data_IF_127724761022
#
_entry.id   IF_127724761022
#
_cell.length_a   1.000
_cell.length_b   1.000
_cell.length_c   1.000
_cell.angle_alpha   90.00
_cell.angle_beta   90.00
_cell.angle_gamma   90.00
#
_symmetry.space_group_name_H-M   'P 1'
#
loop_
_entity.id
_entity.type
_entity.pdbx_description
1 polymer ?
#
# COMPACT_ATOMS: atom_id res chain seq x y z
N UNK A 1 29.37 2.30 -13.71
CA UNK A 1 28.23 2.67 -12.44
C UNK A 1 28.02 1.17 -11.84
N UNK A 2 27.84 1.05 -10.63
CA UNK A 2 27.39 -0.49 -10.09
C UNK A 2 26.34 -0.45 -10.23
N UNK A 3 25.73 -2.03 -10.45
CA UNK A 3 24.24 -2.17 -10.56
C UNK A 3 23.34 -1.63 -9.95
N UNK A 4 22.14 -1.00 -10.19
CA UNK A 4 21.40 -0.70 -9.37
C UNK A 4 20.45 -1.91 -8.73
N UNK A 5 20.72 -2.08 -7.22
CA UNK A 5 20.17 -3.12 -6.48
C UNK A 5 18.81 -3.55 -7.17
N UNK A 6 18.21 -4.06 -7.91
CA UNK A 6 16.70 -4.72 -8.36
C UNK A 6 15.44 -4.59 -6.97
N UNK A 7 14.80 -3.71 -6.82
CA UNK A 7 13.64 -3.75 -6.09
C UNK A 7 13.60 -4.98 -5.13
N UNK A 8 13.42 -5.96 -6.14
CA UNK A 8 13.28 -7.63 -5.48
C UNK A 8 13.93 -7.93 -4.69
N UNK A 9 15.21 -7.51 -4.40
CA UNK A 9 16.53 -7.89 -3.64
C UNK A 9 15.99 -7.60 -2.62
N UNK A 10 15.34 -6.05 -2.32
CA UNK A 10 15.40 -5.38 -0.99
C UNK A 10 14.20 -6.50 -0.36
N UNK A 11 13.08 -6.69 -1.38
CA UNK A 11 12.17 -7.65 -0.34
C UNK A 11 12.48 -9.18 -0.05
N UNK A 12 13.58 -10.09 -1.01
CA UNK A 12 14.05 -10.59 -0.50
C UNK A 12 14.94 -11.02 0.83
N UNK A 13 15.58 -9.83 0.97
CA UNK A 13 16.33 -9.55 2.06
C UNK A 13 15.37 -9.43 3.34
N UNK A 14 14.22 -8.53 3.40
CA UNK A 14 13.23 -7.77 4.23
C UNK A 14 12.79 -9.80 4.69
N UNK A 15 12.29 -10.21 3.65
CA UNK A 15 11.61 -11.76 4.05
C UNK A 15 12.97 -12.60 5.12
N UNK A 16 13.85 -12.73 4.41
CA UNK A 16 14.98 -13.32 4.63
C UNK A 16 15.44 -12.89 6.43
N UNK A 17 15.69 -11.54 6.93
CA UNK A 17 15.89 -11.17 7.64
C UNK A 17 14.76 -11.70 8.92
N UNK A 18 13.69 -11.87 8.87
CA UNK A 18 12.74 -12.57 9.22
C UNK A 18 12.65 -14.23 9.35
N UNK A 19 13.62 -14.94 8.54
CA UNK A 19 13.51 -15.98 8.26
C UNK A 19 12.23 -16.63 7.18
N UNK A 20 11.67 -16.08 7.12
CA UNK A 20 10.76 -16.05 5.87
C UNK A 20 11.01 -16.28 4.68
N UNK A 21 9.89 -17.29 3.52
CA UNK A 21 10.64 -17.76 1.91
C UNK A 21 9.14 -17.01 1.77
N UNK A 22 9.45 -16.63 0.54
CA UNK A 22 7.85 -16.13 -0.20
C UNK A 22 7.74 -17.17 -0.77
N UNK A 23 5.94 -17.80 -0.89
CA UNK A 23 5.06 -19.06 -1.40
C UNK A 23 5.50 -18.33 -2.96
N UNK A 24 4.94 -19.12 -3.53
CA UNK A 24 4.81 -19.58 -4.79
C UNK A 24 4.02 -18.11 -5.55
N UNK A 25 2.34 -18.25 -4.86
CA UNK A 25 1.23 -17.79 -5.95
C UNK A 25 2.06 -15.98 -5.34
N UNK A 26 3.06 -15.65 -4.00
CA UNK A 26 3.61 -14.24 -3.75
C UNK A 26 4.40 -13.98 -4.76
N UNK A 27 5.14 -14.35 -5.38
CA UNK A 27 6.23 -14.14 -6.53
C UNK A 27 5.57 -14.26 -7.74
N UNK A 28 4.52 -14.91 -8.24
CA UNK A 28 3.90 -14.87 -9.24
C UNK A 28 3.19 -13.52 -9.22
N UNK A 29 2.14 -13.17 -8.34
CA UNK A 29 1.78 -11.87 -8.11
C UNK A 29 2.66 -10.50 -8.12
N UNK A 30 3.70 -10.78 -7.66
CA UNK A 30 4.62 -10.12 -8.00
C UNK A 30 5.38 -10.33 -8.87
N UNK A 31 5.49 -10.76 -10.13
CA UNK A 31 5.79 -10.87 -11.53
C UNK A 31 4.85 -9.93 -12.33
N UNK A 32 3.51 -10.14 -12.00
CA UNK A 32 2.11 -9.38 -12.55
C UNK A 32 2.46 -8.68 -12.65
N UNK A 33 2.54 -7.53 -11.19
CA UNK A 33 2.65 -5.98 -10.60
C UNK A 33 3.87 -5.69 -11.38
N UNK A 34 5.07 -6.59 -11.70
CA UNK A 34 6.49 -5.71 -12.28
C UNK A 34 5.75 -5.52 -13.76
N UNK A 35 4.65 -6.40 -14.40
CA UNK A 35 4.47 -6.33 -15.33
C UNK A 35 3.27 -5.42 -16.20
N UNK A 36 3.23 -4.39 -14.97
CA UNK A 36 1.58 -3.09 -14.74
C UNK A 36 0.79 -4.02 -15.31
N UNK A 37 0.28 -5.42 -14.57
CA UNK A 37 -0.89 -6.40 -14.84
C UNK A 37 -1.44 -6.27 -13.89
N UNK A 38 -2.99 -5.83 -14.20
CA UNK A 38 -4.29 -5.87 -12.81
C UNK A 38 -4.32 -7.22 -12.69
N UNK A 39 -5.07 -7.37 -11.49
CA UNK A 39 -5.67 -9.19 -11.74
C UNK A 39 -6.22 -9.34 -10.17
N UNK A 40 -7.01 -10.25 -10.06
CA UNK A 40 -7.53 -10.27 -8.27
C UNK A 40 -6.20 -11.68 -7.74
N UNK A 41 -6.65 -11.49 -6.70
CA UNK A 41 -5.81 -12.40 -6.09
C UNK A 41 -6.61 -13.03 -5.20
N UNK A 42 -7.16 -14.57 -5.53
CA UNK A 42 -8.10 -15.15 -4.30
C UNK A 42 -6.44 -16.36 -4.22
N UNK A 43 -6.82 -16.30 -2.71
CA UNK A 43 -6.29 -17.85 -1.59
C UNK A 43 -6.74 -17.89 -0.23
N UNK A 44 -6.61 -18.33 0.30
CA UNK A 44 -6.87 -18.73 1.88
C UNK A 44 -6.62 -17.69 2.79
N UNK A 45 -7.46 -17.41 3.77
CA UNK A 45 -6.95 -16.74 4.98
C UNK A 45 -5.72 -17.28 5.61
N UNK A 46 -4.99 -16.33 6.05
CA UNK A 46 -3.86 -16.25 6.34
C UNK A 46 -2.49 -16.52 5.26
N UNK A 47 -2.60 -16.66 4.49
CA UNK A 47 -1.58 -17.14 3.50
C UNK A 47 -0.57 -15.99 3.46
N UNK A 48 -1.05 -14.78 3.97
CA UNK A 48 -0.16 -13.13 3.47
C UNK A 48 -0.43 -12.92 2.40
N UNK A 49 -1.95 -12.62 1.84
CA UNK A 49 -2.24 -12.45 0.27
C UNK A 49 -2.04 -10.59 1.14
N UNK A 50 -2.20 -10.19 1.78
CA UNK A 50 -1.92 -8.63 2.00
C UNK A 50 -0.56 -8.44 2.21
N UNK A 51 0.16 -9.55 2.42
CA UNK A 51 1.69 -9.29 2.11
C UNK A 51 2.14 -9.27 0.86
N UNK A 52 1.28 -10.35 -0.33
CA UNK A 52 2.32 -11.04 -1.46
C UNK A 52 1.50 -9.47 -2.56
N UNK A 53 0.19 -8.64 -2.17
CA UNK A 53 -0.08 -7.42 -2.80
C UNK A 53 0.75 -6.44 -2.35
N UNK A 54 1.42 -5.88 -1.24
CA UNK A 54 1.80 -4.37 -0.92
C UNK A 54 3.19 -5.02 -1.18
N UNK A 55 4.31 -6.22 -0.63
CA UNK A 55 5.33 -6.25 -1.09
C UNK A 55 5.74 -6.33 -2.31
N UNK A 56 4.61 -6.49 -3.52
CA UNK A 56 4.89 -6.45 -4.99
C UNK A 56 4.57 -4.98 -6.07
N UNK A 57 3.58 -4.30 -5.12
CA UNK A 57 3.49 -2.95 -5.37
C UNK A 57 4.88 -2.09 -5.08
N UNK A 58 5.36 -2.32 -4.03
CA UNK A 58 6.85 -1.89 -3.43
C UNK A 58 7.69 -2.19 -4.93
N UNK A 59 7.37 -3.40 -4.84
CA UNK A 59 8.64 -3.93 -5.79
C UNK A 59 8.19 -3.50 -6.91
N UNK A 60 7.51 -3.22 -7.84
CA UNK A 60 6.88 -2.61 -9.31
C UNK A 60 6.86 -0.58 -9.19
N UNK A 61 6.81 -0.62 -8.21
CA UNK A 61 7.46 0.84 -7.82
C UNK A 61 8.40 1.46 -7.90
N UNK A 62 9.61 0.47 -7.53
CA UNK A 62 10.79 0.54 -7.73
C UNK A 62 11.27 1.55 -6.56
N UNK A 63 10.80 1.24 -5.57
CA UNK A 63 11.09 2.13 -4.31
C UNK A 63 12.71 1.82 -4.12
N UNK A 64 13.55 2.66 -3.63
CA UNK A 64 14.71 1.99 -3.29
C UNK A 64 14.74 3.24 -1.98
N UNK A 65 15.59 2.61 -1.37
CA UNK A 65 15.57 3.17 0.66
C UNK A 65 17.06 4.13 -0.07
N UNK A 66 16.69 5.50 0.23
CA UNK A 66 18.17 6.04 -0.11
C UNK A 66 19.36 6.06 0.90
N UNK A 67 20.49 5.98 0.54
CA UNK A 67 21.19 5.67 1.52
C UNK A 67 20.92 6.74 2.50
N UNK A 68 21.08 6.56 3.98
CA UNK A 68 20.96 7.61 5.17
C UNK A 68 22.35 9.15 4.59
N UNK A 69 22.07 9.70 4.49
CA UNK A 69 22.99 11.03 4.54
C UNK A 69 22.39 12.06 6.04
N UNK A 70 23.69 11.48 6.85
CA UNK A 70 23.46 11.94 8.09
C UNK A 70 23.58 13.54 7.08
N UNK A 71 22.73 14.54 8.08
CA UNK A 71 22.36 15.95 8.47
C UNK A 71 21.28 16.19 7.08
N UNK A 72 21.02 15.54 6.13
CA UNK A 72 19.70 16.08 4.99
C UNK A 72 18.72 16.10 6.03
N UNK A 73 17.72 17.82 5.71
CA UNK A 73 16.52 17.82 6.03
C UNK A 73 15.58 16.51 5.73
N UNK A 74 14.90 16.03 6.44
CA UNK A 74 14.03 14.94 5.96
C UNK A 74 13.28 14.93 5.31
N UNK A 75 13.13 14.43 3.70
CA UNK A 75 12.55 14.72 2.69
C UNK A 75 11.52 14.84 2.75
N UNK A 76 10.08 15.57 2.50
CA UNK A 76 8.84 15.38 2.00
C UNK A 76 8.46 13.98 1.59
N UNK A 77 7.17 13.50 1.92
CA UNK A 77 7.41 11.92 1.91
C UNK A 77 6.50 12.46 0.13
N UNK A 78 6.70 11.00 -0.78
CA UNK A 78 6.17 10.90 -1.84
C UNK A 78 4.50 11.25 -1.77
N UNK A 79 3.87 11.89 -3.04
CA UNK A 79 2.48 12.23 -2.84
C UNK A 79 2.04 10.62 -3.22
N UNK A 80 0.64 10.90 -3.18
CA UNK A 80 -0.14 9.69 -2.92
C UNK A 80 -0.09 8.66 -3.99
N UNK A 81 0.63 7.52 -3.56
CA UNK A 81 1.18 6.54 -4.95
C UNK A 81 0.12 5.02 -5.06
N UNK A 82 -0.38 5.00 -3.78
CA UNK A 82 -0.72 3.74 -3.40
C UNK A 82 -2.10 4.11 -2.74
N UNK A 83 -3.50 3.65 -3.42
CA UNK A 83 -4.68 3.72 -2.76
C UNK A 83 -5.21 2.34 -1.97
N UNK A 84 -5.15 2.19 -1.09
CA UNK A 84 -5.91 0.58 -0.72
C UNK A 84 -7.01 0.79 0.05
N UNK A 85 -8.13 -0.16 -1.09
CA UNK A 85 -9.30 -0.14 -0.53
C UNK A 85 -9.86 -1.19 0.50
N UNK A 86 -10.45 -1.36 1.40
CA UNK A 86 -10.72 -2.18 2.16
C UNK A 86 -12.05 -2.10 2.63
N UNK A 87 -12.92 -3.24 2.86
CA UNK A 87 -14.61 -3.36 2.63
C UNK A 87 -14.91 -3.02 3.79
N UNK A 88 -14.10 -2.93 5.19
CA UNK A 88 -14.92 -2.45 6.19
C UNK A 88 -14.28 -1.77 7.12
N UNK A 89 -14.44 -1.25 7.71
CA UNK A 89 -13.20 -0.14 8.91
C UNK A 89 -12.85 -0.89 9.37
N UNK A 90 -12.89 -2.19 10.10
CA UNK A 90 -12.12 -2.97 11.09
C UNK A 90 -11.13 -3.30 10.20
N UNK A 91 -10.92 -4.06 8.99
CA UNK A 91 -10.06 -4.74 8.44
C UNK A 91 -8.93 -3.02 8.09
N UNK A 92 -9.60 -1.69 7.43
CA UNK A 92 -8.89 -0.70 7.14
C UNK A 92 -7.55 -0.43 8.20
N UNK A 93 -7.95 -0.64 9.41
CA UNK A 93 -7.05 -0.35 10.39
C UNK A 93 -6.21 -1.59 10.63
N UNK A 94 -6.32 -2.57 10.75
CA UNK A 94 -5.60 -3.88 10.30
C UNK A 94 -4.55 -3.59 9.52
N UNK A 95 -5.04 -3.74 7.79
CA UNK A 95 -4.41 -3.42 7.04
C UNK A 95 -3.33 -2.36 7.14
N UNK A 96 -3.56 -1.16 7.50
CA UNK A 96 -2.38 0.07 7.73
C UNK A 96 -1.21 -0.83 8.79
N UNK A 97 -1.84 -1.27 9.69
CA UNK A 97 -0.32 -1.85 10.43
C UNK A 97 -0.02 -2.93 9.64
N UNK A 98 -0.11 -4.42 9.04
CA UNK A 98 0.33 -4.90 8.07
C UNK A 98 0.80 -3.67 7.37
N UNK A 99 0.76 -3.01 6.51
CA UNK A 99 1.76 -2.03 5.16
C UNK A 99 2.63 -1.44 6.35
N UNK A 100 2.22 -1.04 7.53
CA UNK A 100 3.39 -0.29 7.84
C UNK A 100 4.65 -0.71 8.21
N UNK A 101 4.74 -2.00 9.03
CA UNK A 101 6.10 -2.64 8.82
C UNK A 101 7.17 -3.01 7.85
N UNK A 102 6.78 -4.09 6.63
CA UNK A 102 7.68 -3.89 6.17
C UNK A 102 7.75 -2.36 5.04
N UNK A 103 7.38 -1.41 5.25
CA UNK A 103 7.37 -0.02 4.76
C UNK A 103 8.60 1.00 5.38
N UNK A 104 8.39 0.35 6.65
CA UNK A 104 9.46 0.78 8.08
C UNK A 104 11.15 1.11 7.29
N UNK A 105 11.35 -0.26 6.62
CA UNK A 105 12.52 -0.68 6.59
C UNK A 105 12.27 -0.54 4.57
N UNK A 106 11.29 -0.86 3.87
CA UNK A 106 12.16 -1.12 2.21
C UNK A 106 11.06 0.70 1.46
N UNK A 107 10.48 1.03 2.61
CA UNK A 107 10.19 2.49 2.24
C UNK A 107 10.22 3.46 3.07
N UNK A 108 11.03 4.18 3.75
CA UNK A 108 11.16 4.67 5.22
C UNK A 108 10.86 6.46 4.88
N UNK A 109 10.91 6.73 3.66
CA UNK A 109 10.50 7.84 3.26
C UNK A 109 9.06 8.50 2.88
N UNK A 110 8.31 7.15 2.99
CA UNK A 110 6.88 7.16 2.40
C UNK A 110 6.06 7.49 3.55
N UNK A 111 4.80 7.84 3.68
CA UNK A 111 3.87 8.01 5.26
C UNK A 111 2.27 7.10 4.76
N UNK A 112 2.07 6.68 5.27
CA UNK A 112 0.85 6.16 5.55
C UNK A 112 0.03 6.76 6.13
N UNK A 113 -1.49 7.06 5.49
CA UNK A 113 -3.07 7.37 6.41
C UNK A 113 -4.27 6.61 6.12
N UNK A 114 -4.93 6.61 7.36
CA UNK A 114 -6.30 5.79 7.21
C UNK A 114 -7.33 6.70 6.89
N UNK A 115 -8.09 6.56 5.69
CA UNK A 115 -9.51 7.64 5.87
C UNK A 115 -10.78 6.56 6.10
N UNK A 116 -11.62 6.66 7.20
CA UNK A 116 -11.83 5.77 7.53
C UNK A 116 -13.11 6.61 8.40
N UNK A 117 -14.56 5.90 8.51
CA UNK A 117 -15.34 6.76 9.75
C UNK A 117 -14.89 7.13 10.75
N UNK A 118 -13.51 6.17 11.81
CA UNK A 118 -13.14 6.67 12.67
C UNK A 118 -12.32 7.94 12.37
N UNK A 119 -11.31 7.85 11.75
CA UNK A 119 -10.69 9.30 10.80
C UNK A 119 -11.17 10.56 12.07
N UNK A 120 -10.50 11.33 12.50
CA UNK A 120 -10.60 12.57 13.29
C UNK A 120 -10.81 13.65 11.71
N UNK A 121 -11.62 14.92 12.76
CA UNK A 121 -11.72 16.14 12.12
C UNK A 121 -10.49 16.57 11.50
N UNK A 122 -9.55 16.47 12.51
CA UNK A 122 -8.30 16.91 12.00
C UNK A 122 -6.87 16.35 11.89
N UNK A 123 -7.46 14.88 11.33
CA UNK A 123 -6.44 14.19 10.51
C UNK A 123 -7.03 14.40 9.01
N UNK A 124 -9.08 14.39 9.26
CA UNK A 124 -9.26 14.44 7.59
C UNK A 124 -8.59 16.18 6.86
N UNK A 125 -8.56 17.05 8.13
CA UNK A 125 -8.39 18.53 8.05
C UNK A 125 -6.73 18.05 6.92
N UNK A 126 -5.74 17.63 7.50
CA UNK A 126 -4.52 17.42 7.63
C UNK A 126 -4.80 16.56 5.73
N UNK A 127 -5.22 15.05 5.86
CA UNK A 127 -5.53 14.45 4.40
C UNK A 127 -5.66 15.57 3.54
N UNK A 128 -7.06 16.58 3.22
CA UNK A 128 -7.65 16.93 2.84
C UNK A 128 -6.35 18.22 2.12
N UNK A 129 -5.48 18.19 2.84
CA UNK A 129 -4.07 19.91 2.71
C UNK A 129 -3.03 19.07 1.48
N UNK A 130 -2.67 17.43 2.04
CA UNK A 130 -1.92 16.36 1.46
C UNK A 130 -2.16 15.10 1.63
N UNK A 131 -2.27 14.64 0.79
CA UNK A 131 -2.59 12.53 1.24
C UNK A 131 -1.25 11.86 1.35
N UNK A 132 -1.27 11.42 2.40
CA UNK A 132 -0.28 10.40 2.28
C UNK A 132 0.33 9.46 1.04
N UNK A 133 1.17 9.10 1.07
CA UNK A 133 1.92 8.55 0.19
C UNK A 133 1.52 6.86 -0.01
N UNK A 134 0.84 6.21 0.79
CA UNK A 134 -0.09 5.18 1.00
C UNK A 134 -1.48 5.58 1.44
N UNK A 135 -2.74 5.47 0.97
CA UNK A 135 -3.90 6.11 1.56
C UNK A 135 -4.97 4.35 1.71
N UNK A 136 -4.86 4.13 3.20
CA UNK A 136 -5.83 3.12 3.93
C UNK A 136 -7.40 3.63 3.53
N UNK A 137 -8.17 3.05 2.38
CA UNK A 137 -9.82 4.02 3.28
C UNK A 137 -11.08 2.42 2.96
N UNK A 138 -12.02 2.83 3.30
CA UNK A 138 -13.19 2.05 2.83
C UNK A 138 -13.74 3.15 1.58
N UNK A 139 -15.28 2.34 0.95
CA UNK A 139 -15.20 2.93 -0.07
C UNK A 139 -16.10 3.93 -0.57
N UNK A 140 -16.83 4.07 1.11
CA UNK A 140 -18.12 4.83 1.43
C UNK A 140 -16.66 6.89 1.77
N UNK A 141 -15.86 6.10 2.49
CA UNK A 141 -15.36 7.17 2.89
C UNK A 141 -14.45 7.80 1.79
N UNK A 142 -14.06 7.33 0.82
CA UNK A 142 -13.18 7.36 -0.60
C UNK A 142 -14.25 7.91 -1.49
N UNK A 143 -15.56 7.67 -1.39
CA UNK A 143 -16.60 8.58 -1.86
C UNK A 143 -16.61 9.94 -1.11
N UNK A 144 -16.71 10.19 0.14
CA UNK A 144 -17.11 11.45 0.23
C UNK A 144 -15.88 11.97 0.42
N UNK A 145 -14.54 11.74 -0.07
CA UNK A 145 -12.88 12.47 -0.35
C UNK A 145 -13.40 12.99 -1.59
N UNK A 146 -13.83 12.03 -2.60
CA UNK A 146 -14.40 12.46 -3.81
C UNK A 146 -15.40 13.25 -4.28
N UNK A 147 -16.17 13.28 -3.78
CA UNK A 147 -17.32 14.60 -3.74
C UNK A 147 -16.59 15.80 -3.30
N UNK A 148 -15.41 16.19 -2.63
CA UNK A 148 -15.51 17.69 -1.82
C UNK A 148 -14.11 17.88 -2.33
N UNK A 149 -13.04 16.66 -3.67
CA UNK A 149 -11.92 17.05 -4.12
C UNK A 149 -12.28 17.06 -5.62
N UNK A 150 -10.95 17.78 -5.97
CA UNK A 150 -10.94 17.09 -7.66
C UNK A 150 -10.47 16.16 -7.81
N UNK A 151 -11.38 15.18 -8.71
CA UNK A 151 -10.79 13.66 -8.67
C UNK A 151 -9.58 13.43 -9.13
N UNK A 152 -9.41 13.81 -10.40
CA UNK A 152 -7.61 13.94 -11.26
C UNK A 152 -6.92 14.25 -10.56
N UNK A 153 -7.13 15.25 -9.30
CA UNK A 153 -5.61 15.46 -8.40
C UNK A 153 -5.33 14.35 -7.46
N UNK A 154 -6.43 14.04 -7.06
CA UNK A 154 -6.38 13.01 -6.17
C UNK A 154 -6.24 11.57 -6.33
N UNK A 155 -6.18 10.92 -7.98
CA UNK A 155 -6.26 9.54 -8.82
C UNK A 155 -4.56 9.59 -9.30
N UNK A 156 -4.48 10.96 -10.03
CA UNK A 156 -3.64 10.88 -11.09
C UNK A 156 -2.05 9.89 -10.84
N UNK A 157 -1.78 9.55 -9.81
CA UNK A 157 -0.61 8.57 -9.43
C UNK A 157 -1.25 7.44 -8.62
N UNK A 158 -2.05 6.99 -8.24
CA UNK A 158 -2.33 5.80 -7.64
C UNK A 158 -2.25 4.27 -8.15
N UNK A 159 -1.59 3.48 -7.46
CA UNK A 159 -2.14 1.59 -7.73
C UNK A 159 -3.20 1.57 -6.64
N UNK A 160 -4.27 1.08 -7.36
CA UNK A 160 -5.47 0.54 -6.27
C UNK A 160 -4.67 -0.61 -6.18
N UNK A 161 -5.31 -0.96 -4.54
CA UNK A 161 -5.12 -2.68 -4.46
C UNK A 161 -6.63 -2.78 -3.49
N UNK A 162 -7.51 -3.57 -3.93
CA UNK A 162 -8.28 -4.10 -2.91
C UNK A 162 -7.95 -5.09 -2.03
N UNK A 163 -8.14 -4.88 -0.90
CA UNK A 163 -7.94 -5.65 0.39
C UNK A 163 -8.62 -6.87 0.45
N UNK A 164 -8.43 -7.59 0.50
CA UNK A 164 -9.04 -9.21 0.94
C UNK A 164 -10.39 -8.65 1.54
N UNK A 165 -11.76 -9.88 1.31
CA UNK A 165 -12.60 -9.66 1.70
C UNK A 165 -13.61 -8.94 0.70
N UNK A 166 -13.46 -9.03 -0.57
CA UNK A 166 -14.59 -8.49 -1.12
C UNK A 166 -15.45 -9.89 -1.52
N UNK A 167 -14.85 -11.36 -1.76
CA UNK A 167 -15.91 -11.85 -1.78
C UNK A 167 -17.06 -11.96 -0.92
N UNK A 168 -17.05 -11.66 0.64
CA UNK A 168 -17.75 -11.61 1.76
C UNK A 168 -18.52 -10.19 1.27
N UNK A 169 -18.40 -9.22 1.06
CA UNK A 169 -19.48 -8.35 0.71
C UNK A 169 -19.86 -8.25 -0.91
N UNK A 170 -19.57 -9.32 -1.92
CA UNK A 170 -19.83 -9.82 -2.68
C UNK A 170 -21.56 -10.76 -2.88
N UNK A 171 -21.42 -11.41 -2.01
CA UNK A 171 -21.96 -12.62 -1.82
C UNK A 171 -23.34 -12.12 -1.09
N UNK A 172 -23.33 -10.72 0.02
CA UNK A 172 -24.44 -10.77 0.87
C UNK A 172 -25.94 -9.04 -0.08
N UNK A 173 -25.83 -9.97 -1.23
CA UNK A 173 -26.99 -9.30 -2.51
C UNK A 173 -27.43 -10.63 -2.66
N UNK A 174 -28.07 -11.19 -2.17
CA UNK A 174 -28.70 -12.62 -2.41
C UNK A 174 -30.29 -12.36 -1.46
#
# INVERSE_FOLDING_TARGET
MPAKPASGAAVQRWLAGRGWKAFAFQRDVWRALKQGRSGLLHANTGTGKTLAAWLGALQALGVETPPARANAKKPLAPPLTVLWITPMRALAADTARALRDPMAELAPTWSIGLRSGDTTSGERAAQDKRLPTVLVTTPESLTLQLARADPQDTLAHGQLVGGGGWDEVVGNKG
#
